data_IF_017665863594
#
_entry.id   IF_017665863594
#
_cell.length_a   1.000
_cell.length_b   1.000
_cell.length_c   1.000
_cell.angle_alpha   90.00
_cell.angle_beta   90.00
_cell.angle_gamma   90.00
#
_symmetry.space_group_name_H-M   'P 1'
#
loop_
_entity.id
_entity.type
_entity.pdbx_description
1 polymer ?
#
# COMPACT_ATOMS: atom_id res chain seq x y z
N UNK A 1 -1.71 -18.03 19.70
CA UNK A 1 -2.04 -17.16 18.94
C UNK A 1 -1.22 -15.89 18.97
N UNK A 2 -0.93 -15.53 17.86
CA UNK A 2 -0.04 -14.10 18.07
C UNK A 2 -0.53 -13.62 16.57
N UNK A 3 -1.00 -12.15 16.75
CA UNK A 3 -1.65 -11.59 15.81
C UNK A 3 -0.63 -9.70 15.40
N UNK A 4 -0.45 -9.93 13.96
CA UNK A 4 0.53 -8.26 13.88
C UNK A 4 -0.50 -7.76 13.11
N UNK A 5 -0.40 -6.43 13.19
CA UNK A 5 -0.45 -5.16 12.68
C UNK A 5 0.30 -4.45 11.54
N UNK A 6 -0.55 -4.54 10.64
CA UNK A 6 -0.09 -3.34 9.81
C UNK A 6 -0.84 -2.31 9.44
N UNK A 7 -0.08 -1.00 9.98
CA UNK A 7 -1.47 0.10 9.72
C UNK A 7 -1.70 0.57 8.37
N UNK A 8 -3.20 1.36 7.98
CA UNK A 8 -3.28 1.73 6.70
C UNK A 8 -2.35 3.07 6.72
N UNK A 9 -3.02 4.18 5.21
CA UNK A 9 -2.77 5.11 5.10
C UNK A 9 -2.26 5.54 3.67
N UNK A 10 -2.57 5.04 2.67
CA UNK A 10 -2.47 5.14 1.67
C UNK A 10 -0.58 4.83 1.54
N UNK A 11 0.04 4.63 2.55
CA UNK A 11 1.83 4.46 1.93
C UNK A 11 2.10 5.99 2.83
N UNK A 12 1.19 7.09 2.85
CA UNK A 12 1.42 8.16 2.77
C UNK A 12 1.49 9.32 4.18
N UNK A 13 0.42 7.96 5.27
CA UNK A 13 0.83 8.53 6.49
C UNK A 13 0.28 7.36 7.81
N UNK A 14 0.14 7.70 8.78
CA UNK A 14 -0.16 6.53 9.93
C UNK A 14 1.11 6.24 10.94
N UNK A 15 0.67 5.61 11.31
CA UNK A 15 1.77 4.86 12.12
C UNK A 15 1.09 4.06 13.47
N UNK A 16 2.06 3.23 14.04
CA UNK A 16 1.36 2.46 15.52
C UNK A 16 1.12 2.93 16.89
N UNK A 17 1.52 4.26 16.83
CA UNK A 17 1.31 5.08 18.10
C UNK A 17 -0.58 5.43 17.88
N UNK A 18 -1.02 5.55 16.78
CA UNK A 18 -2.17 6.32 16.95
C UNK A 18 -3.19 4.76 17.96
N UNK A 19 -4.04 5.80 18.41
CA UNK A 19 -5.07 5.02 19.31
C UNK A 19 -5.99 4.06 18.78
N UNK A 20 -6.13 3.99 17.40
CA UNK A 20 -6.90 2.87 16.74
C UNK A 20 -6.14 1.79 16.79
N UNK A 21 -4.63 1.87 17.20
CA UNK A 21 -3.72 0.78 16.75
C UNK A 21 -3.52 0.16 17.94
N UNK A 22 -4.25 0.43 19.35
CA UNK A 22 -3.70 0.06 20.45
C UNK A 22 -4.41 -1.59 20.70
N UNK A 23 -3.68 -2.24 20.36
CA UNK A 23 -3.91 -3.75 20.76
C UNK A 23 -4.21 -4.41 21.76
N UNK A 24 -4.45 -3.34 22.97
CA UNK A 24 -4.19 -3.92 24.48
C UNK A 24 -5.83 -4.95 24.95
N UNK A 25 -6.28 -4.18 24.71
CA UNK A 25 -8.09 -4.85 24.63
C UNK A 25 -7.70 -6.24 24.01
N UNK A 26 -7.73 -6.36 22.65
CA UNK A 26 -7.69 -7.63 22.20
C UNK A 26 -6.70 -8.61 22.57
N UNK A 27 -5.26 -8.28 23.43
CA UNK A 27 -4.44 -9.40 24.11
C UNK A 27 -5.27 -9.34 25.41
N UNK A 28 -5.94 -8.69 26.11
CA UNK A 28 -6.68 -8.78 27.14
C UNK A 28 -7.62 -9.73 27.39
N UNK A 29 -8.56 -9.80 25.93
CA UNK A 29 -9.31 -10.72 25.83
C UNK A 29 -9.46 -12.04 25.23
N UNK A 30 -8.10 -12.21 25.09
CA UNK A 30 -7.61 -13.01 24.22
C UNK A 30 -6.37 -13.63 24.26
N UNK A 31 -6.06 -14.93 24.34
CA UNK A 31 -4.28 -15.22 24.36
C UNK A 31 -3.78 -15.46 22.85
N UNK A 32 -3.29 -13.99 23.07
CA UNK A 32 -2.82 -13.29 22.13
C UNK A 32 -1.51 -12.18 22.13
N UNK A 33 -0.31 -12.40 21.71
CA UNK A 33 0.61 -11.05 21.66
C UNK A 33 0.19 -10.05 20.50
N UNK A 34 0.16 -9.07 20.52
CA UNK A 34 -0.34 -7.68 19.44
C UNK A 34 0.84 -7.55 19.60
N UNK A 35 1.80 -7.42 17.97
CA UNK A 35 2.40 -6.39 17.74
C UNK A 35 2.36 -5.68 16.56
N UNK A 36 2.46 -4.33 16.74
CA UNK A 36 2.37 -3.19 15.75
C UNK A 36 3.34 -2.53 15.21
N UNK A 37 3.59 -2.58 14.20
CA UNK A 37 5.13 -1.92 13.33
C UNK A 37 4.82 -0.69 12.56
N UNK A 38 6.00 0.05 12.59
CA UNK A 38 6.08 0.78 11.76
C UNK A 38 7.52 0.74 11.01
N UNK A 39 6.36 1.64 9.06
CA UNK A 39 6.89 0.94 8.17
C UNK A 39 7.70 2.67 7.57
N UNK A 40 8.66 2.97 6.33
CA UNK A 40 9.06 3.75 5.97
C UNK A 40 7.43 4.84 5.06
N UNK A 41 6.88 5.60 5.16
CA UNK A 41 6.22 5.82 4.20
C UNK A 41 6.38 7.32 3.55
N UNK A 42 5.28 7.41 2.30
CA UNK A 42 5.56 8.36 1.78
C UNK A 42 6.97 8.44 0.52
N UNK A 43 8.09 9.28 0.58
CA UNK A 43 8.67 9.64 -0.81
C UNK A 43 9.94 8.79 0.35
N UNK A 44 10.08 8.65 1.66
CA UNK A 44 11.27 7.91 2.45
C UNK A 44 10.90 6.57 2.24
N UNK A 45 9.64 5.71 2.22
CA UNK A 45 8.99 4.59 1.83
C UNK A 45 9.47 3.81 0.24
N UNK A 46 9.24 4.78 -0.83
CA UNK A 46 9.26 4.58 -2.14
C UNK A 46 9.28 5.66 -3.15
N UNK A 47 10.42 6.10 -3.10
CA UNK A 47 10.81 7.01 -4.25
C UNK A 47 11.52 6.35 -4.61
N UNK A 48 11.78 6.07 -6.39
CA UNK A 48 12.38 5.22 -7.42
C UNK A 48 13.61 6.24 -7.58
N UNK A 49 15.34 5.82 -6.62
CA UNK A 49 16.03 6.45 -7.34
C UNK A 49 17.19 6.23 -8.40
N UNK A 50 16.90 4.93 -8.69
CA UNK A 50 17.92 4.39 -9.14
C UNK A 50 17.43 4.88 -10.70
N UNK A 51 16.55 5.45 -11.19
CA UNK A 51 16.16 6.44 -12.35
C UNK A 51 16.97 7.58 -12.55
N UNK A 52 17.41 8.29 -11.88
CA UNK A 52 18.36 9.27 -11.57
C UNK A 52 19.72 9.71 -11.67
N UNK A 53 20.50 10.17 -12.08
CA UNK A 53 21.86 10.11 -12.17
C UNK A 53 22.16 9.86 -11.04
N UNK A 54 23.55 8.80 -10.94
CA UNK A 54 23.90 8.87 -9.88
C UNK A 54 23.20 7.38 -8.80
N UNK A 55 21.98 6.95 -9.07
CA UNK A 55 21.37 6.10 -7.87
C UNK A 55 21.40 4.84 -8.40
N UNK A 56 22.23 4.35 -9.26
CA UNK A 56 22.46 3.30 -9.97
C UNK A 56 22.63 2.13 -8.98
N UNK A 57 22.67 2.44 -7.77
CA UNK A 57 23.06 1.31 -6.69
C UNK A 57 21.91 1.38 -5.81
N UNK A 58 20.83 2.27 -5.87
CA UNK A 58 19.54 2.40 -4.74
C UNK A 58 18.31 1.94 -5.57
N UNK A 59 18.42 0.55 -5.74
CA UNK A 59 17.58 -0.44 -6.63
C UNK A 59 16.28 -0.66 -5.60
N UNK A 60 16.89 -0.71 -4.39
CA UNK A 60 15.41 -1.02 -3.81
C UNK A 60 14.66 0.45 -3.12
N UNK A 61 15.05 1.45 -3.43
CA UNK A 61 14.36 2.72 -3.43
C UNK A 61 12.82 2.70 -3.51
N UNK A 62 12.81 2.18 -4.08
CA UNK A 62 11.33 1.77 -4.80
C UNK A 62 10.37 1.08 -4.13
N UNK A 63 10.73 0.29 -3.08
CA UNK A 63 10.13 -0.40 -2.08
C UNK A 63 10.40 -0.54 -1.17
N UNK A 64 10.94 0.13 -0.25
CA UNK A 64 11.84 0.23 1.24
C UNK A 64 10.78 -0.29 2.29
N UNK A 65 9.11 0.14 1.92
CA UNK A 65 8.29 0.53 3.21
C UNK A 65 8.13 -1.34 3.12
N UNK A 66 7.89 -2.33 1.72
CA UNK A 66 8.01 -3.86 2.11
C UNK A 66 9.19 -4.44 2.68
N UNK A 67 10.10 -3.81 2.15
CA UNK A 67 11.27 -4.29 3.11
C UNK A 67 11.77 -4.26 4.35
N UNK A 68 11.13 -2.62 5.00
CA UNK A 68 10.75 -2.92 6.26
C UNK A 68 10.14 -3.76 7.10
N UNK A 69 8.79 -3.87 6.56
CA UNK A 69 7.59 -4.91 6.82
C UNK A 69 8.10 -6.33 6.94
N UNK A 70 8.70 -6.36 5.69
CA UNK A 70 9.99 -7.89 6.15
C UNK A 70 10.54 -8.21 6.88
N UNK A 71 11.63 -6.93 7.20
CA UNK A 71 12.42 -6.70 8.61
C UNK A 71 11.91 -6.92 9.51
N UNK A 72 10.41 -6.40 10.16
CA UNK A 72 10.59 -6.46 10.57
C UNK A 72 8.90 -8.21 10.92
N UNK A 73 9.13 -8.48 10.03
CA UNK A 73 8.44 -9.64 10.11
C UNK A 73 9.89 -11.17 10.51
N UNK A 74 10.87 -10.90 10.21
CA UNK A 74 12.04 -11.78 10.33
C UNK A 74 11.98 -11.12 12.07
N UNK A 75 12.29 -10.18 12.54
CA UNK A 75 12.57 -9.34 13.91
C UNK A 75 11.82 -10.52 15.07
N UNK A 76 10.36 -10.48 13.96
CA UNK A 76 9.37 -11.42 15.39
C UNK A 76 9.69 -12.82 14.99
N UNK A 77 10.13 -13.33 14.02
CA UNK A 77 10.18 -14.76 13.83
C UNK A 77 11.15 -15.34 14.81
N UNK A 78 12.68 -14.16 15.07
CA UNK A 78 13.62 -14.55 15.77
C UNK A 78 13.43 -14.06 17.65
N UNK A 79 12.35 -13.11 17.94
CA UNK A 79 12.57 -12.58 19.11
C UNK A 79 11.11 -12.97 19.80
N UNK A 80 9.86 -13.71 19.21
CA UNK A 80 8.69 -13.20 19.74
C UNK A 80 8.57 -14.58 20.67
N UNK A 81 9.01 -15.65 20.64
CA UNK A 81 9.18 -16.88 21.97
C UNK A 81 9.68 -15.85 23.44
N UNK A 82 10.67 -14.61 23.06
CA UNK A 82 10.84 -14.65 24.66
C UNK A 82 9.45 -13.43 25.38
N UNK A 83 8.65 -12.90 24.46
CA UNK A 83 7.34 -12.58 24.81
C UNK A 83 6.39 -13.42 25.11
N UNK A 84 6.31 -15.02 24.88
CA UNK A 84 5.37 -16.08 25.00
C UNK A 84 4.72 -16.02 24.03
N UNK A 85 5.32 -15.50 22.43
CA UNK A 85 4.83 -15.90 21.27
C UNK A 85 5.40 -16.90 20.45
N UNK A 86 4.49 -17.64 19.56
CA UNK A 86 4.61 -18.80 18.83
C UNK A 86 4.92 -18.59 17.41
N UNK A 87 6.63 -18.39 16.97
CA UNK A 87 6.76 -17.61 15.57
C UNK A 87 6.21 -18.48 14.25
N UNK A 88 5.31 -19.72 14.46
CA UNK A 88 4.87 -20.97 13.80
C UNK A 88 3.25 -20.83 13.53
N UNK A 89 3.03 -19.68 14.60
CA UNK A 89 1.59 -19.63 14.90
C UNK A 89 1.00 -17.68 14.68
N UNK A 90 1.70 -17.10 13.26
CA UNK A 90 1.89 -15.64 13.04
C UNK A 90 0.32 -15.62 11.97
N UNK A 91 0.01 -14.52 12.65
CA UNK A 91 -0.96 -14.03 11.68
C UNK A 91 -1.14 -12.99 11.86
N UNK A 92 -0.87 -11.89 10.09
CA UNK A 92 -1.04 -10.87 9.99
C UNK A 92 -2.28 -9.95 9.78
N UNK A 93 -2.74 -9.03 10.00
CA UNK A 93 -3.60 -8.11 10.26
C UNK A 93 -3.67 -6.82 9.91
N UNK A 94 -4.58 -6.14 8.89
CA UNK A 94 -4.27 -4.39 8.77
C UNK A 94 -5.77 -4.22 7.89
N UNK A 95 -5.67 -3.22 7.81
CA UNK A 95 -6.64 -2.53 7.28
C UNK A 95 -6.25 -1.38 5.68
N UNK A 96 -6.38 -1.01 4.81
CA UNK A 96 -6.31 -0.52 3.50
C UNK A 96 -4.57 -0.86 2.89
N UNK A 97 -4.01 0.22 2.89
CA UNK A 97 -2.61 0.29 2.89
C UNK A 97 -2.01 -1.27 3.46
N UNK A 98 -2.29 -1.41 4.81
CA UNK A 98 -1.87 -2.26 5.91
C UNK A 98 -2.48 -3.90 5.04
N UNK A 99 -3.91 -3.56 4.60
CA UNK A 99 -3.71 -4.96 3.50
C UNK A 99 -3.28 -5.01 2.29
N UNK A 100 -3.52 -4.20 1.88
CA UNK A 100 -2.61 -4.18 0.50
C UNK A 100 -0.85 -4.70 0.89
N UNK A 101 -0.27 -3.99 1.80
CA UNK A 101 0.92 -5.00 1.90
C UNK A 101 0.90 -6.22 2.42
N UNK A 102 0.33 -6.79 3.12
CA UNK A 102 0.08 -8.43 3.35
C UNK A 102 -0.28 -8.91 2.09
N UNK A 103 -1.17 -8.64 1.10
CA UNK A 103 -1.05 -9.10 -0.23
C UNK A 103 -0.18 -8.90 -0.99
N UNK A 104 0.86 -8.20 -0.88
CA UNK A 104 2.03 -8.25 -1.59
C UNK A 104 3.23 -8.88 -0.96
N UNK A 105 3.31 -9.52 0.40
CA UNK A 105 3.83 -9.94 1.29
C UNK A 105 3.50 -11.53 0.91
N UNK A 106 2.35 -11.69 0.80
CA UNK A 106 2.06 -13.07 0.86
C UNK A 106 2.19 -14.08 -0.43
N UNK A 107 2.69 -12.92 -1.38
CA UNK A 107 3.38 -13.54 -2.77
C UNK A 107 4.91 -13.16 -2.91
N UNK A 108 5.58 -12.99 -1.73
CA UNK A 108 6.46 -12.98 -1.43
C UNK A 108 7.32 -13.83 -0.43
N UNK A 109 8.34 -14.87 -1.96
CA UNK A 109 9.16 -16.10 -0.55
C UNK A 109 10.30 -15.41 0.30
N UNK A 110 10.39 -14.45 0.31
CA UNK A 110 11.27 -13.48 1.43
C UNK A 110 10.40 -13.45 2.58
N UNK A 111 9.31 -13.09 2.10
CA UNK A 111 8.21 -12.93 3.44
C UNK A 111 7.03 -13.89 4.05
N UNK A 112 6.62 -14.70 3.11
CA UNK A 112 5.05 -15.74 3.16
C UNK A 112 5.73 -16.48 4.27
N UNK A 113 7.31 -16.94 4.40
CA UNK A 113 7.92 -18.11 5.47
C UNK A 113 7.22 -17.61 6.91
N UNK A 114 7.36 -16.39 7.07
CA UNK A 114 7.23 -15.79 8.52
C UNK A 114 6.00 -15.96 9.21
N UNK A 115 4.53 -15.51 8.43
CA UNK A 115 3.37 -16.05 8.43
C UNK A 115 2.74 -17.37 7.97
N UNK A 116 1.49 -17.63 8.70
CA UNK A 116 0.78 -18.59 8.20
C UNK A 116 -0.64 -18.05 7.87
N UNK A 117 -1.34 -16.98 8.37
CA UNK A 117 -2.51 -16.61 8.36
C UNK A 117 -2.53 -14.78 7.53
N UNK A 118 -3.42 -14.02 6.85
CA UNK A 118 -3.49 -13.58 6.65
C UNK A 118 -4.91 -12.83 6.86
N UNK A 119 -5.18 -11.46 7.58
CA UNK A 119 -6.57 -10.89 7.11
C UNK A 119 -6.17 -9.46 6.73
N UNK A 120 -7.09 -9.45 5.40
CA UNK A 120 -7.01 -8.49 4.96
C UNK A 120 -8.36 -7.69 4.48
N UNK A 121 -8.70 -6.44 5.06
CA UNK A 121 -9.03 -5.50 5.38
C UNK A 121 -9.47 -4.55 4.37
N UNK A 122 -10.34 -4.38 3.55
CA UNK A 122 -10.90 -3.34 2.84
C UNK A 122 -9.44 -2.56 2.19
N UNK A 123 -8.78 -3.47 1.33
CA UNK A 123 -7.22 -3.26 0.68
C UNK A 123 -7.32 -3.93 -0.46
N UNK A 124 -7.08 -2.53 -1.55
CA UNK A 124 -6.77 -3.35 -2.78
C UNK A 124 -5.38 -3.81 -2.86
N UNK A 125 -5.30 -5.16 -3.62
CA UNK A 125 -4.31 -5.74 -4.24
C UNK A 125 -3.45 -4.67 -4.81
N UNK A 126 -3.93 -4.34 -5.72
CA UNK A 126 -3.40 -3.10 -6.73
C UNK A 126 -2.88 -1.79 -6.10
N UNK A 127 -3.06 -1.66 -5.04
CA UNK A 127 -2.37 -0.47 -4.04
C UNK A 127 -0.75 -0.56 -4.72
N UNK A 128 -0.17 -0.13 -5.52
CA UNK A 128 1.09 -0.09 -5.88
C UNK A 128 1.14 0.46 -7.64
N UNK A 129 2.52 0.93 -7.55
CA UNK A 129 2.83 2.01 -8.72
C UNK A 129 3.96 1.08 -10.24
N UNK A 130 3.67 1.36 -11.10
CA UNK A 130 4.25 0.50 -11.87
C UNK A 130 5.57 1.74 -11.69
N UNK A 131 7.02 0.98 -12.53
CA UNK A 131 7.90 1.43 -12.39
C UNK A 131 8.16 2.62 -13.99
N UNK A 132 7.34 2.95 -14.95
CA UNK A 132 7.34 3.74 -15.18
C UNK A 132 6.48 5.75 -14.53
N UNK A 133 5.60 4.87 -13.65
CA UNK A 133 4.51 5.55 -12.66
C UNK A 133 5.86 6.64 -11.81
N UNK A 134 6.36 5.50 -10.99
CA UNK A 134 7.81 5.49 -10.09
C UNK A 134 8.59 6.38 -10.71
N UNK A 135 9.07 6.13 -11.82
CA UNK A 135 10.09 7.35 -12.71
C UNK A 135 9.62 8.68 -12.85
N UNK A 136 8.43 9.04 -13.09
CA UNK A 136 7.57 10.18 -13.25
C UNK A 136 8.08 10.64 -11.92
N UNK A 137 7.59 10.50 -10.96
CA UNK A 137 7.03 10.85 -9.76
C UNK A 137 8.76 11.51 -9.14
N UNK A 138 10.03 10.50 -9.83
CA UNK A 138 11.24 10.73 -8.50
C UNK A 138 11.78 11.84 -9.81
N UNK A 139 11.23 11.84 -10.98
CA UNK A 139 12.10 13.22 -12.07
C UNK A 139 11.15 14.25 -11.98
N UNK A 140 9.94 14.79 -11.69
CA UNK A 140 9.07 15.93 -11.32
C UNK A 140 9.78 16.28 -9.98
N UNK A 141 9.86 15.16 -8.92
CA UNK A 141 10.26 15.52 -7.51
C UNK A 141 11.44 16.39 -7.78
N UNK A 142 12.64 16.03 -8.25
CA UNK A 142 14.22 16.13 -8.45
C UNK A 142 13.82 17.16 -9.01
N UNK A 143 13.04 17.46 -9.93
CA UNK A 143 13.21 19.31 -10.83
C UNK A 143 12.39 19.95 -9.06
N UNK A 144 11.42 19.43 -8.66
CA UNK A 144 11.01 20.27 -7.68
C UNK A 144 12.20 21.23 -6.73
N UNK A 145 12.76 19.89 -5.98
CA UNK A 145 13.79 20.22 -5.57
C UNK A 145 14.94 20.50 -5.81
N UNK A 146 15.00 20.90 -6.82
CA UNK A 146 16.28 21.20 -7.68
C UNK A 146 17.48 20.87 -8.12
N UNK A 147 17.20 19.49 -7.42
CA UNK A 147 18.02 18.57 -7.84
C UNK A 147 18.59 18.00 -9.12
N UNK A 148 19.88 17.31 -9.42
CA UNK A 148 20.22 16.93 -10.90
C UNK A 148 20.37 15.22 -10.61
N UNK A 149 20.90 14.59 -9.46
CA UNK A 149 21.36 13.71 -9.05
C UNK A 149 20.43 12.80 -7.69
N UNK A 150 20.49 11.67 -7.64
CA UNK A 150 20.02 11.26 -6.75
C UNK A 150 20.84 11.90 -5.73
N UNK A 151 22.07 11.83 -5.59
CA UNK A 151 23.29 12.02 -4.31
C UNK A 151 22.75 13.77 -3.81
N UNK A 152 22.29 14.44 -4.73
CA UNK A 152 21.96 15.91 -4.16
C UNK A 152 20.36 15.50 -3.58
N UNK A 153 19.95 14.85 -3.91
CA UNK A 153 18.58 14.32 -2.94
C UNK A 153 18.86 13.86 -1.72
N UNK A 154 19.55 12.96 -1.68
CA UNK A 154 20.22 12.47 -0.31
C UNK A 154 20.60 13.30 0.17
N UNK A 155 21.18 14.49 -0.12
CA UNK A 155 22.21 14.98 1.00
C UNK A 155 20.87 16.33 1.41
N UNK A 156 19.79 16.03 1.41
CA UNK A 156 18.32 17.09 1.52
C UNK A 156 17.91 16.79 3.26
N UNK A 157 17.76 17.34 3.90
CA UNK A 157 17.34 17.14 5.18
C UNK A 157 16.16 16.71 4.97
N UNK A 158 15.55 15.78 5.88
CA UNK A 158 14.15 15.07 5.82
C UNK A 158 13.15 16.49 5.92
N UNK A 159 13.24 17.58 6.33
CA UNK A 159 12.47 18.70 6.06
C UNK A 159 12.35 19.21 4.83
N UNK A 160 13.62 19.67 4.49
CA UNK A 160 13.69 19.88 3.09
C UNK A 160 12.69 18.91 2.26
N UNK A 161 12.83 17.42 2.44
CA UNK A 161 12.29 16.65 1.29
C UNK A 161 10.68 16.66 1.78
N UNK A 162 10.17 17.28 3.04
CA UNK A 162 8.95 17.13 3.47
C UNK A 162 8.30 18.05 2.55
N UNK A 163 8.79 19.22 2.60
CA UNK A 163 8.67 20.45 1.80
C UNK A 163 8.44 20.36 0.70
N UNK A 164 9.30 19.72 -0.34
CA UNK A 164 8.92 19.61 -1.58
C UNK A 164 7.95 18.51 -1.56
N UNK A 165 7.64 17.06 -1.22
CA UNK A 165 6.81 16.54 -1.04
C UNK A 165 4.83 17.35 -1.01
N UNK A 166 4.85 18.37 0.14
CA UNK A 166 4.06 19.17 0.32
C UNK A 166 3.84 19.92 -1.42
N UNK A 167 4.79 20.53 -1.93
CA UNK A 167 4.43 21.37 -3.00
C UNK A 167 4.28 20.40 -4.35
N UNK A 168 4.86 19.07 -4.66
CA UNK A 168 4.09 18.53 -5.23
C UNK A 168 2.62 17.57 -5.23
N UNK A 169 2.38 17.47 -3.76
CA UNK A 169 1.07 16.74 -3.44
C UNK A 169 0.11 17.83 -3.57
N UNK A 170 0.45 19.61 -3.56
CA UNK A 170 -0.57 20.20 -4.16
C UNK A 170 -0.78 20.50 -5.18
N UNK A 171 0.01 20.47 -6.21
CA UNK A 171 0.43 20.01 -7.68
C UNK A 171 -0.37 18.76 -7.80
N UNK A 172 -0.44 18.02 -7.30
CA UNK A 172 -1.50 16.29 -7.84
C UNK A 172 -2.25 16.21 -6.86
N UNK A 173 -3.23 17.14 -5.97
CA UNK A 173 -4.36 16.70 -5.37
C UNK A 173 -4.55 15.37 -5.45
N UNK A 174 -4.55 14.63 -6.95
CA UNK A 174 -5.86 13.61 -6.87
C UNK A 174 -5.01 12.28 -6.87
N UNK A 175 -3.57 12.32 -7.01
CA UNK A 175 -2.54 11.42 -7.32
C UNK A 175 -1.78 10.93 -5.56
N UNK A 176 -2.25 11.62 -4.71
CA UNK A 176 -1.62 11.75 -3.53
C UNK A 176 -1.91 10.26 -2.44
N UNK A 177 -2.90 9.97 -2.46
CA UNK A 177 -2.88 8.63 -1.98
C UNK A 177 -2.87 7.44 -2.80
N UNK A 178 -2.00 7.61 -4.04
CA UNK A 178 -1.71 6.67 -4.46
C UNK A 178 0.33 6.39 -4.94
N UNK A 179 0.34 7.41 -5.16
CA UNK A 179 1.26 7.67 -5.52
C UNK A 179 2.37 7.44 -4.48
N UNK A 180 2.29 7.40 -3.14
CA UNK A 180 3.55 6.57 -2.46
C UNK A 180 3.46 4.79 -2.30
N UNK A 181 2.69 4.39 -2.80
CA UNK A 181 2.31 2.89 -3.19
C UNK A 181 3.73 2.34 -3.34
N UNK A 182 4.40 1.19 -3.05
CA UNK A 182 5.46 0.39 -3.65
C UNK A 182 5.58 0.26 -4.93
N UNK A 183 6.94 -0.01 -5.48
CA UNK A 183 7.11 -0.13 -6.46
C UNK A 183 6.99 -1.49 -7.15
N UNK A 184 6.26 -1.79 -8.20
CA UNK A 184 6.00 -3.21 -8.55
C UNK A 184 6.78 -3.18 -10.32
N UNK A 185 7.82 -3.42 -10.06
CA UNK A 185 8.43 -3.79 -12.10
C UNK A 185 9.25 -4.89 -12.36
N UNK A 186 8.47 -5.88 -11.10
CA UNK A 186 9.46 -7.28 -11.72
C UNK A 186 10.74 -7.77 -11.26
N UNK A 187 11.45 -6.32 -10.44
CA UNK A 187 13.26 -6.68 -10.16
C UNK A 187 12.75 -7.28 -8.71
N UNK A 188 12.22 -7.40 -7.83
CA UNK A 188 11.73 -7.54 -5.98
C UNK A 188 10.21 -7.94 -6.36
N UNK A 189 9.42 -6.78 -6.10
CA UNK A 189 7.89 -7.32 -6.78
C UNK A 189 7.87 -7.46 -7.92
N UNK A 190 6.59 -8.46 -7.88
CA UNK A 190 6.33 -8.69 -9.00
C UNK A 190 5.18 -7.99 -9.87
N UNK A 191 5.53 -7.84 -11.28
CA UNK A 191 5.50 -6.66 -11.79
C UNK A 191 3.80 -7.10 -12.23
N UNK A 192 3.14 -7.82 -11.91
CA UNK A 192 1.95 -7.73 -12.13
C UNK A 192 1.34 -9.00 -10.99
N UNK A 193 1.30 -8.17 -9.66
CA UNK A 193 0.90 -8.57 -8.40
C UNK A 193 -0.89 -9.76 -8.04
N UNK A 194 -1.78 -9.21 -8.95
CA UNK A 194 -2.88 -10.07 -8.87
C UNK A 194 -2.63 -11.06 -10.08
N UNK A 195 -1.61 -11.06 -11.16
CA UNK A 195 -1.29 -12.40 -11.67
C UNK A 195 -0.43 -13.47 -10.89
N UNK A 196 0.15 -12.96 -10.21
CA UNK A 196 1.14 -14.02 -9.19
C UNK A 196 0.14 -14.53 -8.24
N UNK A 197 -0.77 -13.79 -7.68
CA UNK A 197 -2.19 -14.06 -6.88
C UNK A 197 -3.03 -15.46 -7.79
N UNK A 198 -3.06 -15.27 -8.76
CA UNK A 198 -3.80 -15.88 -9.45
C UNK A 198 -3.52 -17.28 -10.09
N UNK A 199 -1.80 -17.11 -10.17
CA UNK A 199 -0.74 -18.47 -10.27
C UNK A 199 -0.59 -19.33 -9.20
N UNK A 200 -1.48 -18.67 -7.77
CA UNK A 200 -0.88 -19.70 -6.48
C UNK A 200 0.01 -19.12 -5.89
N UNK A 201 0.65 -17.96 -5.73
CA UNK A 201 1.81 -17.60 -4.83
C UNK A 201 2.07 -17.55 -4.01
N UNK A 202 0.33 -17.45 -3.06
CA UNK A 202 -0.42 -17.04 -1.79
C UNK A 202 -0.37 -18.58 -1.49
N UNK A 203 -0.73 -19.29 -1.88
CA UNK A 203 -1.58 -20.86 -1.92
C UNK A 203 -0.88 -21.30 -0.71
N UNK A 204 -0.21 -21.21 0.14
CA UNK A 204 0.40 -21.63 1.19
C UNK A 204 -0.07 -20.45 2.61
N UNK A 205 -0.77 -19.53 2.34
CA UNK A 205 -1.23 -18.55 3.53
C UNK A 205 -3.32 -18.56 3.56
N UNK A 206 -3.51 -18.94 4.68
CA UNK A 206 -4.74 -19.04 4.99
C UNK A 206 -5.41 -17.34 4.90
N UNK A 207 -5.99 -17.38 4.02
CA UNK A 207 -6.62 -15.96 4.02
C UNK A 207 -7.88 -15.65 4.54
N UNK A 208 -8.01 -14.56 5.04
CA UNK A 208 -9.70 -13.95 5.25
C UNK A 208 -9.54 -12.69 4.74
N UNK A 209 -10.71 -12.46 4.15
CA UNK A 209 -10.55 -10.86 3.08
C UNK A 209 -11.81 -10.57 3.25
N UNK A 210 -11.82 -9.43 3.36
CA UNK A 210 -13.45 -8.70 3.53
C UNK A 210 -13.07 -6.56 3.48
N UNK A 211 -14.21 -6.30 2.68
CA UNK A 211 -14.79 -4.81 2.67
C UNK A 211 -15.71 -4.00 3.29
N UNK A 212 -16.11 -3.10 3.62
CA UNK A 212 -17.09 -2.58 4.05
C UNK A 212 -18.32 -2.49 3.01
N UNK A 213 -19.82 -2.53 3.17
CA UNK A 213 -20.78 -2.27 1.96
C UNK A 213 -20.79 -1.06 1.38
N UNK A 214 -19.84 0.32 2.36
CA UNK A 214 -19.87 1.47 2.04
C UNK A 214 -18.47 2.38 1.97
N UNK A 215 -17.50 1.48 1.42
CA UNK A 215 -16.10 2.09 1.54
C UNK A 215 -15.72 3.25 1.05
N UNK A 216 -16.52 3.50 -0.04
CA UNK A 216 -16.14 4.93 -0.18
C UNK A 216 -17.36 6.11 -0.11
N UNK A 217 -17.74 5.98 0.92
CA UNK A 217 -18.55 6.98 1.24
C UNK A 217 -17.96 7.93 2.24
N UNK A 218 -16.79 7.14 3.07
CA UNK A 218 -16.15 8.02 3.95
C UNK A 218 -15.30 9.09 3.43
N UNK A 219 -14.95 8.76 1.88
CA UNK A 219 -13.85 9.62 0.65
C UNK A 219 -14.80 10.86 0.18
N UNK A 220 -16.45 10.82 0.23
CA UNK A 220 -17.33 11.77 0.06
C UNK A 220 -16.95 13.35 1.16
N UNK A 221 -16.32 13.03 2.28
CA UNK A 221 -16.10 13.97 3.11
C UNK A 221 -14.78 14.82 2.42
N UNK A 222 -13.69 14.26 1.77
CA UNK A 222 -12.72 14.50 1.38
C UNK A 222 -12.55 15.32 0.18
N UNK A 223 -13.34 14.75 -1.08
CA UNK A 223 -13.61 15.15 -2.40
C UNK A 223 -15.07 15.36 -2.89
N UNK A 224 -14.97 16.97 -3.12
CA UNK A 224 -16.62 17.11 -3.84
C UNK A 224 -16.53 16.67 -5.34
N UNK A 225 -15.52 16.45 -6.28
CA UNK A 225 -15.72 15.54 -7.24
C UNK A 225 -15.09 14.38 -7.20
N UNK A 226 -15.68 13.28 -6.35
CA UNK A 226 -15.48 11.62 -6.85
C UNK A 226 -15.01 11.06 -7.71
N UNK A 227 -16.23 11.50 -8.98
CA UNK A 227 -15.82 11.23 -10.39
C UNK A 227 -15.01 11.58 -10.87
N UNK A 228 -14.23 12.98 -10.63
CA UNK A 228 -13.05 13.62 -11.29
C UNK A 228 -12.18 12.55 -10.32
N UNK A 229 -12.17 12.81 -9.41
CA UNK A 229 -10.89 11.85 -8.45
C UNK A 229 -10.75 10.59 -9.07
N UNK A 230 -11.70 9.52 -9.27
CA UNK A 230 -11.68 8.63 -10.31
C UNK A 230 -11.04 8.28 -11.42
N UNK A 231 -11.62 9.70 -12.50
CA UNK A 231 -10.97 9.35 -13.56
C UNK A 231 -9.66 9.94 -13.59
N UNK A 232 -9.21 10.93 -12.67
CA UNK A 232 -7.93 10.93 -12.84
C UNK A 232 -7.11 10.17 -12.02
N UNK A 233 -7.31 9.00 -11.54
CA UNK A 233 -6.86 8.09 -10.81
C UNK A 233 -6.62 6.61 -11.45
N UNK A 234 -7.54 6.46 -12.21
CA UNK A 234 -7.65 4.67 -12.32
C UNK A 234 -6.59 4.45 -13.28
N UNK A 235 -6.73 5.59 -14.83
CA UNK A 235 -5.93 4.91 -15.24
C UNK A 235 -4.34 4.61 -15.08
N UNK A 236 -4.21 5.43 -13.99
CA UNK A 236 -2.69 5.90 -13.59
C UNK A 236 -2.39 4.20 -12.66
N UNK A 237 -3.22 3.98 -12.30
CA UNK A 237 -2.60 2.77 -11.31
C UNK A 237 -3.51 1.29 -12.01
N UNK A 238 -4.12 1.48 -12.70
CA UNK A 238 -4.56 -0.25 -12.83
C UNK A 238 -4.08 -0.30 -14.30
N UNK A 239 -3.68 -0.83 -14.58
CA UNK A 239 -2.68 -1.68 -15.47
C UNK A 239 -3.65 -1.99 -17.03
N UNK A 240 -3.45 -1.80 -17.90
CA UNK A 240 -4.79 -1.71 -18.83
C UNK A 240 -5.82 -2.19 -19.41
N UNK A 241 -5.72 -3.90 -18.23
CA UNK A 241 -6.98 -4.43 -18.18
C UNK A 241 -8.28 -4.29 -18.04
N UNK A 242 -7.97 -2.72 -17.06
CA UNK A 242 -9.56 -2.49 -16.54
C UNK A 242 -10.01 -1.25 -17.38
N UNK A 243 -11.10 -1.48 -18.26
CA UNK A 243 -11.80 -0.56 -19.41
C UNK A 243 -13.22 -0.07 -18.43
N UNK A 244 -12.69 0.98 -17.65
CA UNK A 244 -13.46 1.70 -16.74
C UNK A 244 -14.95 2.23 -17.42
N UNK A 245 -14.63 2.44 -18.72
CA UNK A 245 -16.33 2.60 -19.65
C UNK A 245 -16.95 1.00 -19.70
N UNK A 246 -16.16 -0.08 -19.82
CA UNK A 246 -16.73 -1.12 -19.56
C UNK A 246 -17.90 -1.41 -18.19
N UNK A 247 -17.25 -1.16 -16.97
CA UNK A 247 -17.30 -1.21 -15.96
C UNK A 247 -18.35 -0.33 -15.78
N UNK A 248 -18.18 1.15 -16.20
CA UNK A 248 -19.50 2.12 -16.06
C UNK A 248 -20.72 1.28 -16.51
N UNK A 249 -20.66 1.07 -17.87
CA UNK A 249 -21.76 0.24 -18.61
C UNK A 249 -22.76 -1.35 -18.26
N UNK A 250 -22.00 -1.33 -17.36
CA UNK A 250 -21.97 -2.73 -16.89
C UNK A 250 -22.85 -2.29 -15.15
N UNK A 251 -22.25 -1.31 -14.75
CA UNK A 251 -22.93 -1.23 -13.48
C UNK A 251 -24.58 0.16 -13.70
N UNK A 252 -24.48 0.43 -14.78
CA UNK A 252 -25.56 0.99 -15.32
C UNK A 252 -26.65 0.08 -16.05
N UNK A 253 -26.12 -0.69 -16.57
CA UNK A 253 -26.85 -1.92 -16.74
C UNK A 253 -27.82 -2.64 -15.77
N UNK A 254 -26.87 -2.89 -14.27
CA UNK A 254 -27.12 -3.77 -13.11
C UNK A 254 -28.15 -2.79 -12.23
N UNK A 255 -28.03 -1.40 -12.12
CA UNK A 255 -28.85 -0.46 -11.40
C UNK A 255 -29.27 0.50 -12.55
N UNK A 256 -29.87 0.27 -12.88
CA UNK A 256 -30.26 2.02 -13.93
C UNK A 256 -30.72 3.07 -13.51
N UNK A 257 -31.68 2.75 -12.08
CA UNK A 257 -32.24 3.78 -11.07
C UNK A 257 -31.52 4.76 -10.19
N UNK A 258 -30.05 3.90 -10.25
CA UNK A 258 -28.75 4.54 -8.99
C UNK A 258 -28.34 5.99 -10.30
N UNK A 259 -27.90 6.57 -9.54
CA UNK A 259 -27.10 8.06 -9.94
C UNK A 259 -25.27 7.47 -10.12
N UNK A 260 -24.98 7.62 -10.94
CA UNK A 260 -23.57 7.34 -11.13
C UNK A 260 -22.51 7.28 -10.64
N UNK A 261 -22.69 8.56 -9.48
CA UNK A 261 -21.95 8.49 -8.40
C UNK A 261 -22.19 7.57 -7.41
N UNK A 262 -23.39 6.94 -7.00
CA UNK A 262 -23.58 5.89 -6.12
C UNK A 262 -23.38 4.56 -6.89
N UNK A 263 -23.16 3.96 -8.14
CA UNK A 263 -23.24 3.13 -8.86
C UNK A 263 -21.43 2.78 -8.35
N UNK A 264 -20.80 4.19 -8.52
CA UNK A 264 -18.90 4.15 -8.35
C UNK A 264 -19.09 4.11 -6.61
N UNK A 265 -19.66 3.85 -6.05
CA UNK A 265 -19.20 3.62 -4.54
C UNK A 265 -19.36 2.60 -4.47
N UNK A 266 -20.05 1.79 -5.38
CA UNK A 266 -20.49 0.36 -5.00
C UNK A 266 -19.45 -0.65 -6.03
N UNK A 267 -18.77 -0.16 -7.12
CA UNK A 267 -18.38 -1.03 -8.01
C UNK A 267 -16.70 -0.89 -7.36
N UNK A 268 -16.38 -0.13 -6.76
CA UNK A 268 -14.74 -0.04 -6.26
C UNK A 268 -14.83 -1.12 -5.06
N UNK A 269 -15.76 -1.89 -4.47
CA UNK A 269 -15.95 -2.60 -3.47
C UNK A 269 -15.77 -4.18 -4.34
N UNK A 270 -15.93 -3.78 -5.17
CA UNK A 270 -16.12 -5.74 -5.65
C UNK A 270 -15.02 -5.93 -7.16
N UNK A 271 -13.95 -4.98 -7.12
CA UNK A 271 -12.72 -5.16 -7.56
C UNK A 271 -11.41 -5.57 -6.91
#
# INVERSE_FOLDING_TARGET
MYKRQIHGGAYFSGGSADPLYNGSNFAAAKDVVIVSINYRLNLFGSLLLDCLPGGEDYKDAGYLAILDQIRALEWVHENISAFGGDPNCVTLFGESAGSSSQALLSILPEANKYFQRAILESGPIQLYKTRERGEYFAREFAEIMGCKTAQELLAKSADELIEGMQVWCDRHTYEVSLIFSPVCDGSFLPKKPMKAWAEGAAKDIDIMIGCTEDEFTYFHFYFDDLPGFWHGQFPIHFDDQIDIDYWEQAYRKAWPERDFAENYTLSLIHI
#
